data_IF_506833018663
#
_entry.id   IF_506833018663
#
_cell.length_a   1.000
_cell.length_b   1.000
_cell.length_c   1.000
_cell.angle_alpha   90.00
_cell.angle_beta   90.00
_cell.angle_gamma   90.00
#
_symmetry.space_group_name_H-M   'P 1'
#
loop_
_entity.id
_entity.type
_entity.pdbx_description
1 polymer ?
#
# COMPACT_ATOMS: atom_id res chain seq x y z
N UNK A 1 9.96 -1.29 -25.97
CA UNK A 1 9.29 -0.45 -25.08
C UNK A 1 10.17 0.02 -23.88
N UNK A 2 9.76 1.23 -23.30
CA UNK A 2 10.68 1.68 -22.86
C UNK A 2 10.03 0.40 -20.83
N UNK A 3 11.26 0.62 -20.02
CA UNK A 3 11.07 0.25 -18.87
C UNK A 3 10.48 1.37 -17.34
N UNK A 4 10.95 2.72 -18.08
CA UNK A 4 10.45 3.69 -17.38
C UNK A 4 8.93 4.12 -17.77
N UNK A 5 8.71 4.03 -18.85
CA UNK A 5 7.16 4.56 -19.17
C UNK A 5 5.68 3.11 -19.12
N UNK A 6 4.84 3.35 -18.98
CA UNK A 6 3.94 2.68 -19.11
C UNK A 6 3.91 2.12 -20.86
N UNK A 7 4.06 0.87 -20.48
CA UNK A 7 3.51 -0.04 -20.02
C UNK A 7 4.74 -1.40 -18.83
N UNK A 8 6.13 -0.74 -19.28
CA UNK A 8 7.15 -0.95 -18.51
C UNK A 8 7.45 -2.30 -19.20
N UNK A 9 7.83 -2.21 -20.38
CA UNK A 9 8.98 -3.42 -21.12
C UNK A 9 7.36 -4.40 -21.27
N UNK A 10 6.24 -4.41 -21.00
CA UNK A 10 5.08 -5.39 -21.23
C UNK A 10 4.59 -5.55 -22.35
N UNK A 11 3.79 -6.60 -22.79
CA UNK A 11 3.29 -6.49 -23.98
C UNK A 11 1.65 -6.61 -23.88
N UNK A 12 0.93 -5.12 -24.88
CA UNK A 12 -0.27 -4.85 -24.50
C UNK A 12 -1.45 -5.62 -24.97
N UNK A 13 -0.77 -6.54 -25.95
CA UNK A 13 -1.87 -7.72 -26.32
C UNK A 13 -1.92 -8.65 -25.68
N UNK A 14 -1.40 -8.98 -24.36
CA UNK A 14 -1.08 -10.56 -23.59
C UNK A 14 -1.37 -9.43 -22.15
N UNK A 15 -2.21 -9.08 -21.62
CA UNK A 15 -2.95 -8.66 -20.60
C UNK A 15 -2.79 -9.47 -19.13
N UNK A 16 -3.13 -10.92 -19.98
CA UNK A 16 -3.12 -11.82 -18.50
C UNK A 16 -1.41 -12.35 -18.76
N UNK A 17 -0.47 -12.06 -19.02
CA UNK A 17 0.67 -12.49 -18.36
C UNK A 17 1.54 -11.54 -17.45
N UNK A 18 1.09 -10.19 -17.47
CA UNK A 18 1.32 -9.17 -16.36
C UNK A 18 0.62 -8.55 -15.17
N UNK A 19 -0.50 -8.20 -15.68
CA UNK A 19 -1.86 -7.48 -15.02
C UNK A 19 -2.01 -8.55 -13.64
N UNK A 20 -1.85 -7.28 -12.53
CA UNK A 20 -2.04 -8.26 -11.22
C UNK A 20 -1.23 -8.71 -10.75
N UNK A 21 -0.05 -9.33 -11.60
CA UNK A 21 1.21 -10.46 -11.50
C UNK A 21 2.35 -9.65 -10.47
N UNK A 22 2.96 -10.35 -9.32
CA UNK A 22 3.89 -9.86 -8.88
C UNK A 22 5.20 -9.31 -9.50
N UNK A 23 5.56 -9.29 -10.33
CA UNK A 23 6.58 -8.62 -11.38
C UNK A 23 6.39 -7.24 -12.02
N UNK A 24 4.84 -7.04 -12.28
CA UNK A 24 4.35 -6.00 -12.80
C UNK A 24 4.50 -4.71 -12.22
N UNK A 25 5.37 -3.73 -13.32
CA UNK A 25 5.46 -2.64 -12.19
C UNK A 25 4.23 -1.71 -12.63
N UNK A 26 4.75 -0.55 -11.39
CA UNK A 26 3.37 0.99 -11.49
C UNK A 26 4.32 1.69 -10.86
N UNK A 27 3.74 2.76 -11.40
CA UNK A 27 4.52 4.41 -11.10
C UNK A 27 3.71 4.97 -10.24
N UNK A 28 2.50 4.65 -10.27
CA UNK A 28 1.14 5.47 -9.63
C UNK A 28 0.47 3.99 -8.78
N UNK A 29 1.09 4.57 -7.68
CA UNK A 29 0.13 3.56 -6.45
C UNK A 29 -0.87 4.23 -5.45
N UNK A 30 -1.73 3.58 -4.83
CA UNK A 30 -2.84 4.21 -4.14
C UNK A 30 -1.77 3.22 -3.14
N UNK A 31 -1.67 3.84 -1.37
CA UNK A 31 -0.80 3.80 -0.26
C UNK A 31 -2.04 3.83 0.63
N UNK A 32 -2.27 2.99 1.73
CA UNK A 32 -2.90 3.34 2.61
C UNK A 32 -2.31 2.48 3.99
N UNK A 33 -1.85 3.08 5.08
CA UNK A 33 -1.16 2.83 6.06
C UNK A 33 -2.64 1.29 7.35
N UNK A 34 -2.16 0.66 7.51
CA UNK A 34 -2.75 -0.73 8.03
C UNK A 34 -2.61 -0.56 9.39
N UNK A 35 -1.53 -0.59 9.87
CA UNK A 35 -1.35 -0.89 11.04
C UNK A 35 0.28 -0.99 11.72
N UNK A 36 0.70 -1.24 12.91
CA UNK A 36 2.25 -1.80 13.19
C UNK A 36 2.11 -2.56 14.43
N UNK A 37 3.15 -3.17 14.55
CA UNK A 37 3.71 -3.47 15.92
C UNK A 37 5.16 -2.89 16.12
N UNK A 38 5.50 -2.24 17.19
CA UNK A 38 6.48 -1.89 17.79
C UNK A 38 7.26 -1.86 18.91
N UNK A 39 7.82 -2.98 19.62
CA UNK A 39 8.50 -2.58 21.02
C UNK A 39 9.77 -2.61 21.17
N UNK A 40 10.81 -2.73 19.94
CA UNK A 40 12.05 -2.70 19.92
C UNK A 40 12.78 -2.76 18.36
N UNK A 41 12.57 -3.92 17.83
CA UNK A 41 12.46 -4.04 16.68
C UNK A 41 10.65 -4.62 16.28
N UNK A 42 10.18 -4.01 15.08
CA UNK A 42 8.73 -4.48 15.01
C UNK A 42 8.53 -3.87 13.71
N UNK A 43 7.49 -4.21 12.95
CA UNK A 43 7.07 -3.64 11.32
C UNK A 43 6.00 -3.01 11.12
N UNK A 44 5.69 -1.61 9.89
CA UNK A 44 4.82 -0.83 9.47
C UNK A 44 3.92 -1.52 8.77
N UNK A 45 2.64 -2.30 8.61
CA UNK A 45 2.22 -2.51 7.54
C UNK A 45 0.92 -1.68 6.91
N UNK A 46 1.27 -1.64 5.70
CA UNK A 46 0.59 -1.11 4.86
C UNK A 46 -0.14 -1.40 3.09
N UNK A 47 -1.53 -1.50 3.06
CA UNK A 47 -1.85 -1.81 1.75
C UNK A 47 -1.19 -0.79 0.17
N UNK A 48 -0.84 -1.48 -0.35
CA UNK A 48 -0.20 -1.14 -1.41
C UNK A 48 -1.09 -1.59 -2.77
N UNK A 49 -1.92 -0.68 -3.49
CA UNK A 49 -2.32 -1.12 -4.91
C UNK A 49 -1.80 -0.46 -5.94
N UNK A 50 -1.01 -1.07 -7.15
CA UNK A 50 -0.67 -0.79 -8.09
C UNK A 50 -1.78 -0.43 -9.23
N UNK A 51 -1.56 1.28 -9.53
CA UNK A 51 -2.79 1.65 -10.61
C UNK A 51 -2.54 1.65 -11.61
N UNK A 52 -1.33 1.31 -12.40
CA UNK A 52 -0.45 0.97 -13.35
C UNK A 52 -0.47 -0.75 -13.79
N UNK A 53 -0.53 -1.44 -12.42
CA UNK A 53 -0.47 -2.92 -12.34
C UNK A 53 -1.79 -4.02 -12.00
N UNK A 54 -2.88 -3.25 -11.34
CA UNK A 54 -3.76 -3.90 -10.41
C UNK A 54 -3.76 -4.71 -9.60
N UNK A 55 -2.00 -4.88 -9.48
CA UNK A 55 -1.58 -6.03 -8.19
C UNK A 55 -2.27 -4.96 -7.02
N UNK A 56 -2.46 -6.20 -5.73
CA UNK A 56 -3.16 -5.35 -4.21
C UNK A 56 -2.38 -6.34 -3.61
N UNK A 57 -1.34 -5.95 -2.53
CA UNK A 57 -0.91 -6.26 -1.58
C UNK A 57 -0.66 -5.38 0.01
N UNK A 58 -0.57 -6.33 1.24
CA UNK A 58 0.03 -5.85 2.13
C UNK A 58 1.26 -5.78 2.16
N UNK A 59 1.72 -4.99 2.54
CA UNK A 59 4.00 -4.16 2.48
C UNK A 59 3.71 -4.22 3.97
N UNK A 60 4.66 -4.96 4.27
CA UNK A 60 5.36 -4.41 5.79
C UNK A 60 7.01 -3.81 5.89
N UNK A 61 7.43 -3.00 6.55
CA UNK A 61 8.53 -2.49 6.83
C UNK A 61 8.85 -3.01 7.71
N UNK A 62 9.49 -4.28 7.61
CA UNK A 62 10.90 -4.46 9.35
C UNK A 62 11.37 -3.45 9.53
N UNK A 63 11.33 -3.07 10.27
CA UNK A 63 12.33 -2.24 10.78
C UNK A 63 12.90 -2.11 12.20
N UNK A 64 14.25 -1.71 13.11
CA UNK A 64 14.23 -1.46 14.07
C UNK A 64 14.70 -0.17 14.15
N UNK A 65 14.25 0.66 15.72
CA UNK A 65 14.20 1.89 15.38
C UNK A 65 14.38 2.57 17.24
N UNK A 66 14.99 3.94 17.55
CA UNK A 66 14.20 4.23 18.46
C UNK A 66 12.95 4.82 18.27
N UNK A 67 11.97 4.76 19.10
CA UNK A 67 10.93 5.44 19.63
C UNK A 67 10.70 5.79 20.57
N UNK A 68 10.62 7.24 20.17
CA UNK A 68 10.71 8.28 21.38
C UNK A 68 8.87 8.33 21.61
N UNK A 69 8.31 7.26 22.69
CA UNK A 69 6.92 7.23 22.96
C UNK A 69 6.81 8.22 24.16
N UNK A 70 6.21 9.81 23.73
CA UNK A 70 5.50 10.32 24.29
C UNK A 70 4.13 10.30 24.38
N UNK A 71 3.10 10.74 25.49
CA UNK A 71 1.88 10.25 24.85
C UNK A 71 1.46 11.77 25.08
N UNK A 72 0.58 11.74 23.78
CA UNK A 72 0.28 13.24 23.06
C UNK A 72 -0.24 13.99 24.70
N UNK A 73 -1.26 13.57 25.28
CA UNK A 73 -2.24 13.83 26.24
C UNK A 73 -1.44 14.47 27.62
N UNK A 74 -0.33 13.90 27.69
CA UNK A 74 0.68 14.61 28.63
C UNK A 74 2.01 15.24 28.92
N UNK A 75 2.26 15.84 27.68
CA UNK A 75 3.61 16.50 26.82
C UNK A 75 3.15 18.14 27.07
N UNK A 76 1.57 18.11 27.07
CA UNK A 76 1.03 19.47 27.51
C UNK A 76 0.45 19.84 28.93
N UNK A 77 0.66 18.62 29.59
CA UNK A 77 0.76 18.82 31.30
C UNK A 77 1.64 18.94 32.24
N UNK A 78 2.59 18.32 31.34
CA UNK A 78 4.16 17.98 31.55
C UNK A 78 4.60 19.28 31.65
N UNK A 79 4.94 20.29 31.25
CA UNK A 79 5.07 21.55 31.08
C UNK A 79 5.53 22.34 32.48
N UNK A 80 4.77 21.49 33.27
CA UNK A 80 4.35 21.87 34.96
C UNK A 80 4.32 21.19 35.87
N UNK A 81 5.49 20.26 35.73
CA UNK A 81 5.40 19.04 36.47
C UNK A 81 6.99 18.13 36.69
N UNK A 82 7.26 17.98 37.54
CA UNK A 82 8.89 17.66 38.01
C UNK A 82 9.33 15.99 37.35
N UNK A 83 10.28 16.18 36.92
CA UNK A 83 11.12 15.09 35.83
C UNK A 83 10.88 13.84 36.50
N UNK A 84 10.85 13.84 37.57
CA UNK A 84 10.93 12.58 38.45
C UNK A 84 9.31 11.53 38.31
N UNK A 85 8.26 12.42 38.32
CA UNK A 85 7.19 11.51 38.09
C UNK A 85 6.38 11.52 36.57
N UNK A 86 7.56 12.58 35.83
CA UNK A 86 7.32 11.70 34.59
C UNK A 86 7.77 10.03 34.07
N UNK A 87 8.69 10.23 34.69
CA UNK A 87 9.89 8.98 34.70
C UNK A 87 9.10 7.42 35.29
N UNK A 88 8.23 7.73 36.54
CA UNK A 88 7.71 6.54 37.37
C UNK A 88 6.30 6.59 36.56
N UNK A 89 5.64 7.61 35.98
CA UNK A 89 4.54 7.20 34.83
C UNK A 89 4.88 6.55 33.83
N UNK A 90 5.79 6.93 33.25
CA UNK A 90 6.56 6.29 31.87
C UNK A 90 7.19 4.43 32.09
N UNK A 91 7.37 4.09 32.93
CA UNK A 91 7.48 3.10 33.62
C UNK A 91 6.43 1.74 33.76
N UNK A 92 5.08 2.51 34.02
CA UNK A 92 4.04 1.66 34.35
C UNK A 92 2.91 1.84 33.27
N UNK A 93 3.17 2.33 32.52
CA UNK A 93 2.09 2.69 31.03
C UNK A 93 3.05 2.19 29.90
N UNK A 94 4.16 1.91 30.27
CA UNK A 94 5.32 0.83 29.06
C UNK A 94 4.38 -0.58 29.25
N UNK A 95 4.31 -1.17 30.31
CA UNK A 95 3.96 -2.06 30.79
C UNK A 95 2.48 -2.40 30.34
N UNK A 96 1.48 -1.82 30.45
CA UNK A 96 -0.01 -1.78 29.89
C UNK A 96 0.14 -1.93 28.98
N UNK A 97 0.82 -0.32 27.84
CA UNK A 97 0.78 -0.04 26.80
C UNK A 97 1.10 -1.18 25.69
N UNK A 98 2.36 -1.53 26.39
CA UNK A 98 3.10 -2.89 25.58
C UNK A 98 1.77 -4.46 25.58
N UNK A 99 1.53 -4.68 26.23
CA UNK A 99 0.15 -5.84 26.45
C UNK A 99 -0.92 -5.46 25.23
N UNK A 100 -1.12 -3.83 25.67
CA UNK A 100 -2.27 -3.53 24.59
C UNK A 100 -2.41 -3.61 23.34
N UNK A 101 -0.88 -3.14 23.33
CA UNK A 101 -0.35 -3.50 22.14
C UNK A 101 0.73 -4.70 21.03
N UNK A 102 0.79 -5.44 22.08
CA UNK A 102 0.67 -6.95 21.14
C UNK A 102 -1.19 -7.05 20.45
N UNK A 103 -1.96 -6.84 21.90
CA UNK A 103 -3.21 -7.91 21.91
C UNK A 103 -4.10 -7.20 20.53
N UNK A 104 -3.72 -5.86 20.15
CA UNK A 104 -4.09 -5.24 18.77
C UNK A 104 -3.24 -5.62 17.55
N UNK A 105 -2.30 -6.21 17.98
CA UNK A 105 -1.45 -6.45 16.60
C UNK A 105 -1.62 -8.15 16.62
N UNK A 106 -2.08 -8.84 17.24
CA UNK A 106 -2.09 -9.97 17.06
C UNK A 106 -3.75 -10.31 16.28
N UNK A 107 -4.39 -8.97 16.64
CA UNK A 107 -6.30 -8.69 16.16
C UNK A 107 -5.80 -8.47 14.85
N UNK A 108 -4.67 -7.41 14.24
CA UNK A 108 -4.48 -7.36 13.20
C UNK A 108 -3.96 -8.61 12.18
N UNK A 109 -3.14 -9.19 13.02
CA UNK A 109 -2.18 -10.50 11.95
C UNK A 109 -3.36 -11.27 11.90
N UNK A 110 -4.57 -11.63 12.92
CA UNK A 110 -5.98 -12.42 12.21
C UNK A 110 -6.97 -11.62 11.21
N UNK A 111 -6.77 -10.42 11.31
CA UNK A 111 -7.78 -9.88 10.22
C UNK A 111 -6.88 -10.04 8.94
N UNK A 112 -5.83 -9.20 8.69
CA UNK A 112 -5.32 -9.68 7.56
C UNK A 112 -4.61 -11.14 7.26
N UNK A 113 -4.65 -11.92 7.69
CA UNK A 113 -4.85 -13.72 7.46
C UNK A 113 -5.66 -13.99 7.10
N UNK A 114 -7.33 -13.25 7.80
CA UNK A 114 -8.74 -13.48 7.00
C UNK A 114 -8.87 -12.43 5.78
N UNK A 115 -8.08 -11.68 5.35
CA UNK A 115 -8.30 -11.12 3.58
C UNK A 115 -7.97 -12.33 2.76
N UNK A 116 -8.60 -12.85 2.43
CA UNK A 116 -8.55 -13.99 1.46
C UNK A 116 -8.93 -13.38 0.04
N UNK A 117 -8.94 -12.29 -0.15
CA UNK A 117 -8.88 -11.86 -1.52
C UNK A 117 -8.60 -10.54 -1.52
N UNK A 118 -7.67 -9.95 -2.86
CA UNK A 118 -7.51 -8.77 -3.22
C UNK A 118 -9.10 -7.42 -3.28
N UNK A 119 -10.27 -7.76 -3.32
CA UNK A 119 -11.54 -7.02 -3.23
C UNK A 119 -11.14 -6.96 -1.82
N UNK A 120 -11.17 -7.85 -0.76
CA UNK A 120 -11.17 -7.78 0.58
C UNK A 120 -10.35 -6.48 1.05
N UNK A 121 -9.01 -6.56 0.66
CA UNK A 121 -7.69 -5.96 1.11
C UNK A 121 -8.20 -3.97 0.25
N UNK A 122 -9.10 -4.25 -1.00
CA UNK A 122 -9.35 -2.65 -1.80
C UNK A 122 -10.37 -1.83 -0.68
N UNK A 123 -11.55 -2.91 -0.24
CA UNK A 123 -12.47 -2.45 1.03
C UNK A 123 -12.29 -2.12 2.07
N UNK A 124 -10.69 -3.03 2.15
CA UNK A 124 -10.15 -2.10 4.23
C UNK A 124 -10.02 -0.76 3.34
N UNK A 125 -8.78 -0.99 2.17
CA UNK A 125 -8.00 0.36 1.52
C UNK A 125 -9.32 1.76 2.04
N UNK A 126 -10.50 1.61 1.14
CA UNK A 126 -11.52 2.26 1.04
C UNK A 126 -12.22 3.09 2.68
N UNK A 127 -11.96 2.19 3.44
CA UNK A 127 -11.90 2.73 4.80
C UNK A 127 -10.87 3.73 5.17
N UNK A 128 -10.05 3.47 5.05
CA UNK A 128 -8.27 4.38 5.65
C UNK A 128 -8.80 5.75 4.90
N UNK A 129 -7.27 6.06 4.77
CA UNK A 129 -7.53 7.42 3.98
C UNK A 129 -6.06 7.35 2.62
N UNK A 130 -7.31 6.16 1.91
CA UNK A 130 -5.55 6.23 0.43
C UNK A 130 -5.13 7.49 0.22
N UNK A 131 -3.66 7.21 -0.05
CA UNK A 131 -2.78 8.00 -0.72
C UNK A 131 -2.18 8.02 -2.11
N UNK A 132 -2.57 8.58 -2.85
CA UNK A 132 -2.02 8.45 -4.18
C UNK A 132 -0.81 9.09 -4.07
N UNK A 133 0.09 8.07 -4.81
CA UNK A 133 1.43 8.21 -4.51
C UNK A 133 2.66 8.17 -5.93
N UNK A 134 3.43 8.97 -6.14
CA UNK A 134 3.70 9.04 -7.82
C UNK A 134 5.35 8.41 -7.83
N UNK A 135 5.35 6.93 -8.01
CA UNK A 135 7.03 6.77 -7.77
C UNK A 135 8.13 7.40 -8.54
N UNK A 136 9.01 8.03 -7.77
CA UNK A 136 10.03 8.24 -8.87
C UNK A 136 11.02 7.15 -10.31
N UNK A 137 11.06 5.87 -9.31
CA UNK A 137 11.31 4.87 -10.30
C UNK A 137 10.27 3.67 -10.34
N UNK A 138 9.49 3.37 -11.49
CA UNK A 138 8.82 2.25 -11.40
C UNK A 138 9.12 0.96 -10.79
N UNK A 139 8.54 0.31 -9.60
CA UNK A 139 8.64 -0.80 -9.29
C UNK A 139 7.48 -2.06 -9.23
N UNK A 140 7.92 -2.89 -8.73
CA UNK A 140 6.58 -3.92 -8.77
C UNK A 140 7.02 -4.51 -7.42
N UNK A 141 5.80 -5.52 -7.16
CA UNK A 141 5.67 -5.62 -5.45
C UNK A 141 7.18 -7.07 -5.48
N UNK A 142 7.37 -7.58 -6.76
CA UNK A 142 9.22 -8.16 -6.57
C UNK A 142 10.41 -7.40 -6.00
N UNK A 143 10.25 -6.22 -6.90
CA UNK A 143 11.21 -5.21 -6.33
C UNK A 143 11.23 -4.71 -5.29
N UNK A 144 10.05 -4.69 -4.35
CA UNK A 144 9.76 -4.13 -3.11
C UNK A 144 9.92 -4.85 -2.28
N UNK A 145 9.71 -6.35 -2.75
CA UNK A 145 10.54 -7.75 -1.71
C UNK A 145 11.76 -7.53 -1.48
N UNK A 146 12.35 -7.42 0.05
CA UNK A 146 13.99 -6.58 0.44
C UNK A 146 14.37 -5.63 0.42
N UNK A 147 13.77 -5.17 -0.55
CA UNK A 147 14.05 -3.43 -1.04
C UNK A 147 14.42 -2.81 0.37
N UNK A 148 15.43 -1.88 1.03
CA UNK A 148 15.87 -1.49 2.08
C UNK A 148 15.03 0.07 1.98
N UNK A 149 14.20 0.20 3.62
CA UNK A 149 13.38 1.58 3.41
C UNK A 149 14.06 2.49 4.77
N UNK A 150 12.66 3.49 5.11
CA UNK A 150 12.84 4.51 6.06
C UNK A 150 11.55 4.36 6.34
N UNK A 151 11.09 4.47 7.00
CA UNK A 151 10.05 5.26 7.68
C UNK A 151 10.55 6.01 9.09
N UNK A 152 9.57 7.32 8.95
CA UNK A 152 9.20 8.13 9.66
C UNK A 152 8.14 9.30 10.07
N UNK A 153 8.00 8.67 11.38
CA UNK A 153 6.26 9.13 11.81
C UNK A 153 6.28 9.89 13.01
N UNK A 154 5.29 11.25 13.08
CA UNK A 154 4.45 11.84 14.05
C UNK A 154 2.98 11.58 14.13
N UNK A 155 2.23 11.17 15.10
CA UNK A 155 1.18 10.71 15.64
C UNK A 155 1.00 12.44 15.97
N UNK A 156 -0.35 12.59 15.15
CA UNK A 156 -0.88 14.36 15.44
C UNK A 156 -2.49 13.93 15.40
N UNK A 157 -2.96 14.43 16.54
CA UNK A 157 -4.24 14.88 16.99
C UNK A 157 -5.18 15.59 15.47
N UNK A 158 -5.19 15.58 14.37
CA UNK A 158 -6.09 16.56 13.46
C UNK A 158 -6.20 16.29 12.86
N UNK A 159 -8.01 16.74 12.88
CA UNK A 159 -9.03 16.27 11.84
C UNK A 159 -9.16 15.04 11.12
N UNK A 160 -9.72 13.95 11.40
CA UNK A 160 -9.78 12.75 10.87
C UNK A 160 -8.74 11.64 10.58
N UNK A 161 -7.43 12.33 11.22
CA UNK A 161 -5.83 11.64 10.83
C UNK A 161 -5.30 11.96 12.49
N UNK A 162 -5.22 10.43 12.83
CA UNK A 162 -4.08 9.65 13.75
C UNK A 162 -2.77 10.05 14.19
N UNK A 163 -2.44 10.34 12.53
CA UNK A 163 -0.71 10.07 12.70
C UNK A 163 -0.25 10.73 10.98
N UNK A 164 0.75 10.89 10.76
CA UNK A 164 1.46 11.08 9.29
C UNK A 164 2.76 10.68 9.44
N UNK A 165 3.14 9.49 8.32
CA UNK A 165 3.83 8.78 7.94
C UNK A 165 4.97 9.00 6.98
N UNK A 166 6.01 9.48 6.82
CA UNK A 166 7.04 9.55 5.98
C UNK A 166 7.71 8.19 5.11
N UNK A 167 7.61 7.58 4.47
CA UNK A 167 7.82 6.18 3.57
C UNK A 167 8.68 6.55 2.80
N UNK A 168 9.67 5.86 2.68
CA UNK A 168 10.85 5.71 1.64
C UNK A 168 11.61 3.95 1.19
N UNK A 169 11.55 3.63 -0.41
CA UNK A 169 12.18 2.95 -0.33
C UNK A 169 12.92 3.45 -1.80
N UNK A 170 14.27 2.92 -1.62
CA UNK A 170 15.79 3.19 -1.94
C UNK A 170 16.53 1.68 -2.35
N UNK A 171 17.06 2.06 -3.77
CA UNK A 171 18.29 1.51 -4.26
C UNK A 171 19.50 1.17 -3.34
N UNK A 172 19.80 -0.30 -2.43
CA UNK A 172 20.88 -0.70 -1.75
C UNK A 172 20.68 0.47 -0.30
N UNK A 173 22.23 -0.22 0.28
CA UNK A 173 22.26 0.47 1.67
C UNK A 173 22.59 1.54 1.74
N UNK A 174 23.15 2.12 0.43
CA UNK A 174 23.55 3.73 0.10
C UNK A 174 22.62 4.92 -0.49
N UNK A 175 21.38 4.14 -0.87
CA UNK A 175 20.49 4.32 -1.81
C UNK A 175 19.77 5.69 -0.66
N UNK A 176 19.52 5.11 0.71
CA UNK A 176 19.13 6.15 1.25
C UNK A 176 20.12 7.68 1.31
N UNK A 177 21.52 7.37 1.60
CA UNK A 177 22.38 8.63 1.55
C UNK A 177 22.29 9.55 0.49
N UNK A 178 22.31 8.88 -0.56
CA UNK A 178 22.23 9.51 -2.31
C UNK A 178 21.64 9.47 -2.42
N UNK A 179 19.88 9.73 -1.76
CA UNK A 179 18.62 10.05 -2.42
C UNK A 179 18.21 9.28 -3.43
N UNK A 180 18.77 8.17 -3.54
CA UNK A 180 18.38 7.45 -5.00
C UNK A 180 17.25 6.40 -4.41
N UNK A 181 15.81 6.89 -4.25
CA UNK A 181 14.62 6.94 -4.17
C UNK A 181 13.78 6.27 -5.44
N UNK A 182 12.71 5.20 -4.87
CA UNK A 182 12.26 4.26 -5.86
C UNK A 182 10.89 5.51 -5.20
N UNK A 183 10.95 5.58 -4.11
CA UNK A 183 9.38 6.01 -3.72
C UNK A 183 10.17 6.80 -2.61
N UNK A 184 9.06 8.08 -2.33
CA UNK A 184 9.25 8.77 -0.85
C UNK A 184 7.69 9.52 -0.96
N UNK A 185 6.77 9.03 0.38
CA UNK A 185 5.49 9.20 0.17
C UNK A 185 4.99 9.49 1.44
N UNK A 186 3.64 10.40 2.02
CA UNK A 186 3.69 10.56 3.02
C UNK A 186 2.27 10.15 3.42
N UNK A 187 1.82 9.33 4.34
CA UNK A 187 0.71 8.51 4.45
C UNK A 187 0.26 8.81 5.19
N UNK A 188 -1.15 8.94 5.20
CA UNK A 188 -1.83 9.83 6.67
C UNK A 188 -2.67 8.22 6.99
N UNK A 189 -2.60 8.64 8.40
CA UNK A 189 -2.71 7.17 9.44
C UNK A 189 -4.41 7.44 10.09
N UNK A 190 -5.36 6.76 9.58
CA UNK A 190 -7.38 7.20 9.99
C UNK A 190 -7.32 6.69 11.54
N UNK A 191 -6.40 5.90 12.06
CA UNK A 191 -6.46 5.85 13.90
C UNK A 191 -7.08 4.17 13.79
N UNK A 192 -7.83 3.50 13.09
CA UNK A 192 -8.17 2.43 12.61
C UNK A 192 -7.30 1.30 13.24
N UNK A 193 -6.12 1.52 13.46
CA UNK A 193 -5.47 0.17 13.66
C UNK A 193 -4.25 1.08 14.46
N UNK A 194 -3.26 0.30 15.65
CA UNK A 194 -2.08 0.74 16.35
C UNK A 194 -1.93 2.21 16.11
N UNK A 195 -1.62 3.09 17.13
CA UNK A 195 -1.43 4.28 17.00
C UNK A 195 0.02 3.64 18.06
N UNK A 196 1.00 3.93 17.03
CA UNK A 196 2.65 3.34 17.69
C UNK A 196 3.09 4.69 18.32
N UNK A 197 2.61 5.22 19.56
CA UNK A 197 2.54 6.59 20.38
C UNK A 197 4.27 6.48 20.02
N UNK A 198 4.31 8.17 19.47
CA UNK A 198 5.50 8.70 19.10
C UNK A 198 5.77 9.27 17.94
N UNK A 199 7.07 9.93 18.33
CA UNK A 199 7.74 10.69 17.01
C UNK A 199 8.83 9.08 16.71
N UNK A 200 9.06 8.24 15.91
CA UNK A 200 9.99 7.54 15.46
C UNK A 200 10.35 7.59 13.86
N UNK A 201 11.80 7.66 14.22
CA UNK A 201 12.46 7.18 12.48
C UNK A 201 12.99 6.22 13.13
N UNK A 202 13.36 5.00 11.85
CA UNK A 202 13.61 4.04 11.60
C UNK A 202 13.79 3.38 10.72
N UNK A 203 15.05 2.40 9.69
CA UNK A 203 15.13 1.80 8.92
C UNK A 203 14.99 0.32 8.90
N UNK A 204 14.69 0.40 8.33
CA UNK A 204 14.49 -1.45 7.62
C UNK A 204 14.55 -2.42 6.48
N UNK A 205 13.71 -3.29 5.96
CA UNK A 205 13.75 -4.15 5.21
C UNK A 205 12.10 -4.15 4.68
N UNK A 206 11.94 -3.58 3.26
CA UNK A 206 10.07 -3.79 3.02
C UNK A 206 10.09 -5.46 2.39
N UNK A 207 8.89 -6.07 3.55
CA UNK A 207 8.15 -7.42 2.83
C UNK A 207 7.10 -7.30 2.03
N UNK A 208 6.84 -8.13 1.22
CA UNK A 208 5.11 -8.34 0.67
C UNK A 208 4.54 -9.48 1.63
N UNK A 209 3.51 -9.43 1.31
CA UNK A 209 2.32 -10.92 1.88
C UNK A 209 2.14 -10.89 0.43
N UNK A 210 2.30 -11.64 -0.46
CA UNK A 210 1.32 -12.37 -0.94
C UNK A 210 0.55 -11.60 -2.26
N UNK A 211 1.14 -11.52 -3.09
CA UNK A 211 -0.02 -10.49 -3.72
C UNK A 211 -1.29 -10.89 -4.45
N UNK A 212 -2.19 -10.21 -4.49
CA UNK A 212 -3.65 -10.31 -5.26
C UNK A 212 -4.30 -9.76 -6.38
N UNK A 213 -4.41 -10.27 -7.28
CA UNK A 213 -4.61 -10.15 -8.90
C UNK A 213 -6.24 -9.25 -8.66
N UNK A 214 -6.50 -8.19 -8.52
CA UNK A 214 -7.26 -7.69 -8.86
C UNK A 214 -7.83 -7.30 -10.63
N UNK A 215 -7.41 -8.14 -11.41
CA UNK A 215 -7.71 -8.29 -12.82
C UNK A 215 -8.43 -9.42 -13.38
N UNK A 216 -8.13 -10.59 -12.26
CA UNK A 216 -8.93 -11.77 -12.45
C UNK A 216 -9.93 -11.50 -11.33
N UNK A 217 -10.01 -11.25 -10.07
CA UNK A 217 -10.74 -11.06 -8.89
C UNK A 217 -12.25 -10.41 -9.69
N UNK A 218 -11.99 -8.90 -10.52
CA UNK A 218 -12.89 -8.38 -10.45
C UNK A 218 -13.50 -8.70 -11.83
N UNK A 219 -13.19 -9.49 -12.65
CA UNK A 219 -13.28 -9.94 -14.08
C UNK A 219 -14.30 -10.79 -14.29
N UNK A 220 -14.27 -11.77 -12.64
CA UNK A 220 -14.84 -13.26 -12.14
C UNK A 220 -16.38 -13.18 -12.49
N UNK A 221 -16.90 -12.41 -12.58
CA UNK A 221 -18.70 -11.96 -12.69
C UNK A 221 -18.76 -12.13 -13.71
N UNK A 222 -18.56 -10.98 -14.84
CA UNK A 222 -18.06 -11.35 -16.43
C UNK A 222 -17.07 -12.07 -17.00
N UNK A 223 -16.65 -13.03 -16.70
CA UNK A 223 -15.96 -13.91 -17.11
C UNK A 223 -16.98 -14.94 -17.99
N UNK A 224 -18.12 -15.48 -17.29
CA UNK A 224 -19.01 -16.31 -17.54
C UNK A 224 -19.54 -15.95 -18.75
N UNK A 225 -19.70 -14.00 -19.21
CA UNK A 225 -20.20 -13.89 -20.24
C UNK A 225 -19.69 -13.89 -21.42
N UNK A 226 -17.99 -13.88 -21.72
CA UNK A 226 -16.79 -14.02 -22.33
C UNK A 226 -17.42 -15.67 -22.96
N UNK A 227 -18.19 -16.70 -22.62
CA UNK A 227 -18.48 -17.78 -23.17
C UNK A 227 -19.72 -17.82 -23.67
N UNK A 228 -20.34 -16.73 -23.80
CA UNK A 228 -21.67 -16.62 -24.06
C UNK A 228 -21.75 -16.03 -25.44
N UNK A 229 -21.68 -16.60 -26.54
CA UNK A 229 -22.21 -16.11 -28.39
C UNK A 229 -23.33 -14.93 -28.46
N UNK A 230 -22.60 -13.94 -28.70
CA UNK A 230 -23.67 -13.22 -29.17
C UNK A 230 -24.21 -11.75 -27.78
N UNK A 231 -23.24 -12.08 -26.63
CA UNK A 231 -22.92 -11.39 -25.60
C UNK A 231 -21.64 -10.40 -26.21
N UNK A 232 -21.82 -9.00 -26.48
CA UNK A 232 -20.71 -8.22 -26.36
C UNK A 232 -19.49 -7.96 -24.94
N UNK A 233 -18.93 -8.36 -24.73
CA UNK A 233 -18.57 -8.52 -23.15
C UNK A 233 -17.38 -6.93 -23.57
N UNK A 234 -17.32 -6.24 -24.50
CA UNK A 234 -16.59 -5.27 -25.05
C UNK A 234 -17.43 -3.53 -24.28
N UNK A 235 -18.50 -4.26 -23.33
CA UNK A 235 -19.54 -3.14 -22.75
C UNK A 235 -18.95 -3.40 -21.39
N UNK A 236 -18.55 -4.76 -20.81
CA UNK A 236 -18.34 -5.05 -20.02
C UNK A 236 -17.09 -4.42 -19.05
N UNK A 237 -17.20 -3.39 -18.66
CA UNK A 237 -16.15 -2.75 -17.99
C UNK A 237 -15.49 -2.49 -16.49
N UNK A 238 -15.40 -3.70 -16.40
CA UNK A 238 -15.18 -3.96 -14.77
C UNK A 238 -14.63 -3.28 -13.48
N UNK A 239 -12.76 -2.67 -14.39
CA UNK A 239 -11.97 -2.12 -14.12
C UNK A 239 -12.60 -0.92 -13.51
N UNK A 240 -13.66 -0.32 -13.92
CA UNK A 240 -13.56 1.04 -13.85
C UNK A 240 -13.95 1.68 -12.56
N UNK A 241 -14.37 0.56 -11.46
CA UNK A 241 -14.72 0.51 -10.12
C UNK A 241 -13.46 1.41 -9.24
N UNK A 242 -12.11 1.07 -10.20
CA UNK A 242 -10.65 1.05 -9.28
C UNK A 242 -10.43 2.88 -9.90
N UNK A 243 -10.48 3.64 -8.90
CA UNK A 243 -10.53 5.66 -9.60
C UNK A 243 -8.94 5.67 -10.12
N UNK A 244 -8.55 6.60 -10.56
CA UNK A 244 -7.20 6.62 -11.55
C UNK A 244 -6.22 5.54 -11.45
N UNK A 245 -6.88 4.35 -11.80
CA UNK A 245 -6.59 3.04 -12.94
C UNK A 245 -6.35 3.68 -14.00
N UNK A 246 -5.14 3.46 -14.79
CA UNK A 246 -4.68 3.41 -16.07
C UNK A 246 -5.67 3.44 -16.82
N UNK A 247 -5.49 4.38 -18.16
CA UNK A 247 -7.19 4.34 -19.37
C UNK A 247 -7.42 2.91 -19.75
N UNK A 248 -5.76 2.24 -20.24
CA UNK A 248 -5.99 1.40 -21.09
C UNK A 248 -6.01 0.04 -19.99
N UNK A 249 -6.12 -0.03 -18.71
CA UNK A 249 -6.59 -1.00 -17.32
C UNK A 249 -8.03 -1.15 -17.49
N UNK A 250 -8.55 0.48 -17.66
CA UNK A 250 -9.91 0.63 -17.31
C UNK A 250 -10.65 0.13 -18.56
N UNK A 251 -10.25 0.12 -19.56
CA UNK A 251 -10.72 -0.13 -20.74
C UNK A 251 -10.80 -1.79 -21.36
N UNK A 252 -10.05 -2.46 -20.57
CA UNK A 252 -9.60 -3.65 -20.51
C UNK A 252 -10.47 -4.48 -20.83
N UNK A 253 -11.29 -5.40 -21.73
CA UNK A 253 -12.18 -6.75 -21.58
C UNK A 253 -11.94 -7.88 -20.15
N UNK A 254 -13.23 -8.50 -19.86
CA UNK A 254 -12.90 -8.52 -18.38
C UNK A 254 -11.87 -9.93 -19.04
N UNK A 255 -10.91 -10.63 -17.93
CA UNK A 255 -9.83 -11.42 -17.85
C UNK A 255 -10.19 -13.16 -18.56
N UNK A 256 -9.64 -13.79 -19.47
CA UNK A 256 -10.09 -14.71 -20.39
C UNK A 256 -10.97 -14.04 -21.54
N UNK A 257 -11.59 -13.26 -21.29
CA UNK A 257 -11.79 -12.57 -22.82
C UNK A 257 -11.26 -12.49 -24.25
N UNK A 258 -11.32 -13.10 -25.25
CA UNK A 258 -10.59 -12.24 -26.58
C UNK A 258 -10.79 -10.90 -26.73
N UNK A 259 -8.97 -10.52 -26.69
CA UNK A 259 -8.90 -9.03 -26.65
C UNK A 259 -9.81 -8.44 -28.81
N UNK A 260 -9.16 -9.59 -29.52
CA UNK A 260 -10.40 -9.48 -30.34
C UNK A 260 -11.46 -9.38 -31.07
N UNK A 261 -12.00 -10.23 -30.12
CA UNK A 261 -13.48 -10.75 -29.90
C UNK A 261 -14.41 -9.44 -29.03
N UNK A 262 -13.24 -9.12 -28.50
CA UNK A 262 -13.92 -7.77 -28.02
C UNK A 262 -13.96 -6.26 -28.50
N UNK A 263 -13.24 -6.45 -29.75
CA UNK A 263 -13.02 -4.88 -30.35
C UNK A 263 -11.91 -3.81 -29.79
N UNK A 264 -11.38 -4.67 -28.74
CA UNK A 264 -10.18 -3.81 -27.46
C UNK A 264 -8.92 -3.68 -28.47
N UNK A 265 -8.69 -2.43 -28.68
CA UNK A 265 -7.41 -1.46 -29.29
C UNK A 265 -6.59 -0.60 -28.63
N UNK A 266 -5.64 -1.16 -28.26
CA UNK A 266 -4.66 -0.56 -27.05
C UNK A 266 -4.03 0.76 -27.58
N UNK A 267 -3.57 0.92 -28.84
CA UNK A 267 -2.96 1.79 -29.59
C UNK A 267 -3.99 3.18 -29.74
N UNK A 268 -5.07 3.11 -29.46
CA UNK A 268 -6.12 3.82 -29.40
C UNK A 268 -6.52 4.63 -27.97
N UNK A 269 -5.77 3.54 -26.91
CA UNK A 269 -6.45 4.32 -25.69
C UNK A 269 -4.62 5.01 -25.15
N UNK A 270 -4.04 4.14 -25.85
CA UNK A 270 -2.24 4.81 -25.58
C UNK A 270 -2.36 6.49 -25.85
N UNK A 271 -3.09 7.10 -26.75
CA UNK A 271 -3.27 8.17 -27.22
C UNK A 271 -3.67 9.47 -26.17
N UNK A 272 -4.78 8.53 -25.13
CA UNK A 272 -5.63 9.59 -24.47
C UNK A 272 -4.68 9.70 -23.62
N UNK A 273 -4.47 11.24 -22.77
CA UNK A 273 -3.86 11.82 -21.87
C UNK A 273 -3.77 10.89 -20.30
N UNK A 274 -2.64 10.75 -19.56
CA UNK A 274 -3.01 10.30 -18.50
C UNK A 274 -3.41 11.31 -17.20
N UNK A 275 -4.67 11.45 -17.11
CA UNK A 275 -5.39 13.02 -16.09
C UNK A 275 -5.10 12.44 -15.08
#
# INVERSE_FOLDING_TARGET
>A
MSSSDFPFGNDLMKPEDWVGSMGAKSKRWLISYEGSLAVVCGYHSFIFLGLDSMAISVVNILNCGVTVSAPIGKIFKAAGGAARDALAFEKINDHAGNAKKVDDAVTMEREQGEASSGMALYERMKKAIPQLVYATKPFSFDDLAGMPGGIAGAEIEAVGAAGIYRIEGYEGVTGGLTSDFYFRATIANAGTGLVAGGVGVSAGVWSVEGPRNLYWELAARSRARCLVENSAPGYDQPYRQIPNLHPYLQSLPPAGCSLEEANFNPMRIMQQPVL
#
